data_IF_306721183096
#
_entry.id   IF_306721183096
#
_cell.length_a   1.000
_cell.length_b   1.000
_cell.length_c   1.000
_cell.angle_alpha   90.00
_cell.angle_beta   90.00
_cell.angle_gamma   90.00
#
_symmetry.space_group_name_H-M   'P 1'
#
loop_
_entity.id
_entity.type
_entity.pdbx_description
1 polymer ?
#
# COMPACT_ATOMS: atom_id res chain seq x y z
N UNK A 1 -6.92 10.63 1.34
CA UNK A 1 -6.38 9.46 2.17
C UNK A 1 -7.59 8.12 1.70
N UNK A 2 -7.33 7.13 2.10
CA UNK A 2 -8.19 5.65 1.49
C UNK A 2 -8.36 5.37 0.35
N UNK A 3 -7.45 6.24 -1.08
CA UNK A 3 -7.60 5.83 -2.64
C UNK A 3 -6.27 4.84 -2.84
N UNK A 4 -5.25 4.96 -2.31
CA UNK A 4 -3.89 4.77 -2.80
C UNK A 4 -4.27 3.32 -3.59
N UNK A 5 -4.83 2.73 -2.46
CA UNK A 5 -5.06 1.06 -2.87
C UNK A 5 -6.05 1.06 -3.95
N UNK A 6 -6.70 1.49 -4.16
CA UNK A 6 -7.73 1.48 -5.23
C UNK A 6 -7.27 1.72 -6.83
N UNK A 7 -6.17 2.83 -6.76
CA UNK A 7 -5.54 3.44 -7.65
C UNK A 7 -4.66 2.62 -7.81
N UNK A 8 -3.86 1.97 -7.16
CA UNK A 8 -2.62 0.93 -7.39
C UNK A 8 -3.34 -0.13 -8.19
N UNK A 9 -4.42 -0.75 -7.95
CA UNK A 9 -5.30 -1.80 -7.95
C UNK A 9 -5.84 -1.29 -9.57
N UNK A 10 -6.14 -0.49 -9.91
CA UNK A 10 -6.90 0.59 -11.33
C UNK A 10 -5.50 0.03 -12.26
N UNK A 11 -4.28 0.82 -11.43
CA UNK A 11 -2.63 0.47 -12.89
C UNK A 11 -2.61 -0.48 -12.97
N UNK A 12 -2.62 -2.14 -11.92
CA UNK A 12 -2.07 -3.44 -12.02
C UNK A 12 -2.98 -4.35 -13.01
N UNK A 13 -4.06 -3.77 -12.67
CA UNK A 13 -5.18 -4.49 -13.95
C UNK A 13 -5.04 -3.59 -15.41
N UNK A 14 -4.69 -2.54 -15.55
CA UNK A 14 -4.56 -2.20 -16.89
C UNK A 14 -3.17 -2.12 -17.24
N UNK A 15 -1.78 -2.56 -16.75
CA UNK A 15 -0.50 -3.04 -17.07
C UNK A 15 -0.05 -4.12 -16.46
N UNK A 16 -0.75 -5.37 -16.52
CA UNK A 16 -0.22 -6.19 -15.96
C UNK A 16 1.21 -7.38 -16.09
N UNK A 17 2.15 -5.86 -17.02
CA UNK A 17 3.31 -6.40 -17.17
C UNK A 17 4.50 -5.70 -16.02
N UNK A 18 3.80 -4.40 -15.78
CA UNK A 18 4.25 -3.61 -14.89
C UNK A 18 4.06 -3.76 -13.28
N UNK A 19 5.28 -3.88 -12.58
CA UNK A 19 5.08 -4.59 -11.11
C UNK A 19 4.42 -2.69 -10.77
N UNK A 20 3.69 -3.14 -10.14
CA UNK A 20 2.78 -1.87 -8.93
C UNK A 20 2.82 -2.11 -7.73
N UNK A 21 3.32 -1.18 -6.80
CA UNK A 21 4.00 -1.31 -5.16
C UNK A 21 3.03 -0.14 -4.93
N UNK A 22 1.95 -0.46 -3.82
CA UNK A 22 1.23 1.14 -2.80
C UNK A 22 1.82 1.05 -1.72
N UNK A 23 1.97 2.21 -1.32
CA UNK A 23 2.55 2.66 -0.22
C UNK A 23 1.59 3.56 0.35
N UNK A 24 1.06 3.16 1.50
CA UNK A 24 -0.10 3.36 2.51
C UNK A 24 0.38 3.41 3.55
N UNK A 25 -0.78 3.84 4.60
CA UNK A 25 -1.03 4.32 6.22
C UNK A 25 -1.78 3.55 6.84
N UNK A 26 -1.76 3.04 8.25
CA UNK A 26 -2.90 2.25 8.36
C UNK A 26 -4.39 3.07 8.49
N UNK A 27 -4.08 3.97 8.95
CA UNK A 27 -5.63 5.31 9.34
C UNK A 27 -5.83 5.39 7.90
N UNK A 28 -5.19 5.86 6.49
CA UNK A 28 -5.79 5.76 5.17
C UNK A 28 -6.14 4.80 4.92
N UNK A 29 -5.89 3.72 5.22
CA UNK A 29 -6.30 1.99 4.43
C UNK A 29 -7.27 1.56 5.56
N UNK A 30 -7.91 1.73 6.82
CA UNK A 30 -9.06 1.86 7.40
C UNK A 30 -9.83 2.98 6.66
N UNK A 31 -9.82 3.76 5.96
CA UNK A 31 -10.93 4.86 5.39
C UNK A 31 -11.79 3.95 4.19
N UNK A 32 -11.00 2.51 4.00
CA UNK A 32 -11.14 2.30 2.83
C UNK A 32 -11.07 0.66 2.59
N UNK A 33 -11.82 -0.10 3.78
CA UNK A 33 -11.30 -1.63 4.03
C UNK A 33 -11.51 -1.80 2.83
N UNK A 34 -13.03 -2.24 2.30
CA UNK A 34 -13.46 -2.64 1.28
C UNK A 34 -12.78 -2.81 -0.25
N UNK A 35 -11.72 -2.41 -0.24
CA UNK A 35 -10.91 -2.24 -0.88
C UNK A 35 -9.80 -3.76 -0.92
N UNK A 36 -9.87 -4.23 0.16
CA UNK A 36 -8.86 -5.53 0.17
C UNK A 36 -9.99 -6.77 -0.08
N UNK A 37 -11.08 -6.43 -0.09
CA UNK A 37 -12.48 -7.29 -1.14
C UNK A 37 -11.99 -6.81 -2.33
N UNK A 38 -12.00 -6.05 -2.81
CA UNK A 38 -11.84 -6.06 -4.31
C UNK A 38 -10.67 -6.48 -4.83
N UNK A 39 -9.50 -6.17 -4.46
CA UNK A 39 -8.06 -6.86 -4.42
C UNK A 39 -8.03 -7.90 -4.87
N UNK A 40 -8.61 -8.74 -3.51
CA UNK A 40 -8.54 -10.39 -3.76
C UNK A 40 -9.67 -11.02 -4.29
N UNK A 41 -11.19 -10.38 -5.29
CA UNK A 41 -11.14 -10.71 -6.08
C UNK A 41 -10.75 -10.66 -7.33
N UNK A 42 -9.91 -9.66 -7.70
CA UNK A 42 -9.40 -9.36 -9.01
C UNK A 42 -7.62 -10.19 -8.80
N UNK A 43 -7.33 -10.22 -7.90
CA UNK A 43 -6.17 -11.22 -7.46
C UNK A 43 -4.88 -10.56 -8.61
N UNK A 44 -4.53 -9.09 -9.10
CA UNK A 44 -3.77 -8.97 -9.77
C UNK A 44 -2.50 -9.49 -9.54
N UNK A 45 -1.36 -10.26 -10.18
CA UNK A 45 -0.24 -10.73 -10.31
C UNK A 45 1.14 -9.85 -9.75
N UNK A 46 0.82 -8.72 -10.15
CA UNK A 46 1.68 -7.64 -9.88
C UNK A 46 1.19 -6.33 -8.92
N UNK A 47 0.65 -7.12 -8.37
CA UNK A 47 0.30 -5.58 -7.11
C UNK A 47 1.10 -6.04 -5.76
N UNK A 48 1.65 -5.23 -4.89
CA UNK A 48 2.25 -5.43 -3.95
C UNK A 48 1.77 -4.31 -2.76
N UNK A 49 1.01 -4.04 -1.94
CA UNK A 49 0.23 -3.20 -1.20
C UNK A 49 1.28 -3.07 0.67
N UNK A 50 1.92 -2.64 0.15
CA UNK A 50 2.96 -2.18 1.84
C UNK A 50 1.90 -0.81 2.37
N UNK A 51 1.66 -1.61 3.73
CA UNK A 51 1.34 -0.45 4.63
C UNK A 51 2.03 -0.40 5.93
N UNK A 52 2.37 1.24 6.18
CA UNK A 52 3.38 1.16 7.30
C UNK A 52 2.25 1.66 8.11
N UNK A 53 2.37 0.67 9.14
CA UNK A 53 1.49 0.90 10.77
C UNK A 53 2.43 1.24 11.63
N UNK A 54 1.89 3.08 11.87
CA UNK A 54 2.34 2.98 13.40
C UNK A 54 1.34 3.92 14.34
N UNK A 55 0.15 3.21 13.97
CA UNK A 55 -0.80 3.48 14.97
C UNK A 55 -1.19 4.66 15.34
N UNK A 56 -1.14 5.74 14.68
CA UNK A 56 -1.39 7.14 14.41
C UNK A 56 -1.60 7.94 13.64
N UNK A 57 -2.46 9.24 13.40
CA UNK A 57 -2.69 9.93 11.87
C UNK A 57 -1.84 11.07 12.32
N UNK A 58 -0.41 11.02 12.24
CA UNK A 58 0.42 12.19 12.79
C UNK A 58 -0.11 13.34 11.33
N UNK A 59 -0.28 12.71 10.26
CA UNK A 59 -0.33 13.95 9.60
C UNK A 59 -1.64 14.98 10.04
N UNK A 60 -2.61 14.40 10.65
CA UNK A 60 -3.27 15.74 10.95
C UNK A 60 -3.82 15.47 13.14
N UNK A 61 -2.75 15.78 13.16
CA UNK A 61 -2.71 15.68 14.68
C UNK A 61 -2.13 14.73 15.58
N UNK A 62 -1.75 13.44 14.96
CA UNK A 62 -0.97 12.15 16.33
C UNK A 62 -2.29 11.58 16.56
N UNK A 63 -3.39 11.74 16.31
CA UNK A 63 -4.62 11.04 16.86
C UNK A 63 -4.14 8.89 16.46
N UNK A 64 -4.28 8.23 17.92
CA UNK A 64 -4.69 7.05 17.45
C UNK A 64 -5.26 6.27 16.33
N UNK A 65 -4.89 5.75 15.20
CA UNK A 65 -5.94 4.93 15.06
C UNK A 65 -6.40 3.84 15.25
N UNK A 66 -7.50 2.77 14.63
CA UNK A 66 -7.55 1.85 15.33
C UNK A 66 -6.89 0.46 15.45
N UNK A 67 -6.07 0.82 14.91
CA UNK A 67 -4.52 -0.69 15.06
C UNK A 67 -4.22 0.05 16.43
N UNK A 68 -4.53 0.89 16.88
CA UNK A 68 -3.35 1.15 18.42
C UNK A 68 -4.58 0.12 19.56
N UNK A 69 -5.83 -0.29 19.26
CA UNK A 69 -7.14 -0.67 20.02
C UNK A 69 -7.00 -1.94 19.46
N UNK A 70 -6.19 -2.63 18.86
CA UNK A 70 -6.67 -4.26 18.44
C UNK A 70 -6.99 -4.78 16.93
N UNK A 71 -7.40 -3.67 16.16
CA UNK A 71 -7.70 -3.57 14.54
C UNK A 71 -6.00 -3.90 13.59
N UNK A 72 -6.36 -5.82 13.59
CA UNK A 72 -5.10 -6.10 12.98
C UNK A 72 -5.24 -6.16 11.27
N UNK A 73 -4.59 -5.65 10.85
CA UNK A 73 -4.78 -5.30 9.03
C UNK A 73 -4.35 -6.64 8.26
N UNK A 74 -3.47 -7.34 8.36
CA UNK A 74 -3.34 -8.67 8.32
C UNK A 74 -4.14 -9.10 8.02
N UNK A 75 -4.95 -9.73 9.16
CA UNK A 75 -6.07 -10.52 9.48
C UNK A 75 -7.13 -9.95 8.79
N UNK A 76 -7.43 -8.99 8.25
CA UNK A 76 -8.64 -8.20 7.70
C UNK A 76 -8.16 -8.91 6.55
N UNK A 77 -7.07 -8.24 5.82
CA UNK A 77 -6.68 -9.03 4.24
C UNK A 77 -6.87 -10.40 4.23
N UNK A 78 -6.15 -11.35 4.92
CA UNK A 78 -6.58 -12.98 4.77
C UNK A 78 -8.20 -12.95 5.24
N UNK A 79 -8.78 -12.86 5.56
CA UNK A 79 -10.19 -12.85 5.96
C UNK A 79 -10.84 -12.35 4.56
N UNK A 80 -10.16 -11.05 3.86
CA UNK A 80 -11.24 -10.68 3.17
C UNK A 80 -10.85 -11.24 1.47
N UNK A 81 -9.88 -12.59 1.67
CA UNK A 81 -9.29 -13.48 0.76
C UNK A 81 -8.05 -12.98 -0.03
N UNK A 82 -7.57 -12.55 0.72
CA UNK A 82 -5.94 -12.11 -0.08
C UNK A 82 -4.78 -12.67 0.71
N UNK A 83 -4.80 -13.78 -0.07
CA UNK A 83 -3.34 -14.92 0.73
C UNK A 83 -2.42 -14.86 0.77
N UNK A 84 -2.20 -13.57 0.52
CA UNK A 84 -0.41 -13.46 0.68
C UNK A 84 -0.40 -12.34 1.24
N UNK A 85 -0.62 -12.42 3.01
CA UNK A 85 -0.50 -10.84 3.88
C UNK A 85 0.44 -11.25 4.97
N UNK A 86 1.17 -10.66 5.19
CA UNK A 86 2.04 -10.38 6.19
C UNK A 86 2.20 -9.44 7.23
N UNK A 87 2.49 -9.38 8.59
CA UNK A 87 2.74 -8.27 9.52
C UNK A 87 4.21 -8.55 9.96
N UNK A 88 4.97 -7.71 9.89
CA UNK A 88 6.43 -7.36 10.59
C UNK A 88 6.08 -6.53 11.11
N UNK A 89 7.84 -6.15 12.16
CA UNK A 89 8.11 -5.61 12.86
C UNK A 89 10.07 -4.99 12.65
N UNK A 90 10.35 -5.88 11.90
CA UNK A 90 12.00 -5.99 11.52
C UNK A 90 12.18 -5.39 10.27
N UNK A 91 13.35 -4.76 10.48
CA UNK A 91 13.56 -4.13 8.50
C UNK A 91 13.83 -5.38 8.18
N UNK A 92 15.11 -5.87 8.05
CA UNK A 92 15.55 -7.62 7.69
C UNK A 92 14.45 -8.37 7.13
N UNK A 93 13.58 -8.56 8.25
CA UNK A 93 12.52 -9.08 8.05
C UNK A 93 11.54 -8.72 6.59
N UNK A 94 11.13 -7.71 6.84
CA UNK A 94 10.56 -6.87 5.89
C UNK A 94 11.31 -6.81 4.81
N UNK A 95 12.42 -6.52 4.11
CA UNK A 95 13.45 -6.69 3.04
C UNK A 95 13.16 -8.08 2.26
N UNK A 96 13.30 -9.40 3.54
CA UNK A 96 12.91 -10.48 2.55
C UNK A 96 11.15 -10.58 2.33
N UNK A 97 10.20 -10.32 2.54
CA UNK A 97 8.95 -10.62 2.39
C UNK A 97 8.87 -9.70 1.27
N UNK A 98 9.41 -7.99 1.14
CA UNK A 98 9.56 -7.82 0.11
C UNK A 98 9.60 -7.91 -1.57
N UNK A 99 11.09 -8.48 -1.00
CA UNK A 99 12.00 -9.21 -2.11
C UNK A 99 11.06 -10.08 -2.76
N UNK A 100 10.66 -10.99 -2.07
CA UNK A 100 9.51 -12.32 -2.19
C UNK A 100 8.60 -11.76 -2.80
N UNK A 101 7.59 -10.90 -2.23
CA UNK A 101 6.48 -10.79 -2.75
C UNK A 101 6.27 -10.18 -3.82
N UNK A 102 7.32 -9.21 -4.61
CA UNK A 102 7.08 -8.55 -5.83
C UNK A 102 7.11 -9.21 -7.05
N UNK A 103 7.58 -9.93 -6.72
CA UNK A 103 7.89 -11.35 -7.61
C UNK A 103 6.84 -12.42 -7.84
N UNK A 104 5.75 -12.81 -6.98
CA UNK A 104 4.59 -13.98 -6.93
C UNK A 104 3.93 -13.30 -7.80
N UNK A 105 3.06 -14.31 -8.40
CA UNK A 105 2.17 -14.20 -8.86
C UNK A 105 0.82 -14.08 -8.37
N UNK A 106 0.44 -13.11 -7.51
CA UNK A 106 -0.72 -13.30 -7.15
C UNK A 106 -0.42 -11.85 -5.98
N UNK A 107 -1.69 -11.36 -5.50
CA UNK A 107 -1.66 -9.89 -5.09
C UNK A 107 -1.22 -9.88 -3.55
N UNK A 108 0.17 -9.19 -3.12
CA UNK A 108 0.02 -9.61 -1.47
C UNK A 108 -0.28 -7.86 -1.02
N UNK A 109 0.19 -8.20 0.78
CA UNK A 109 -0.20 -7.25 1.64
C UNK A 109 0.77 -7.45 2.42
N UNK A 110 1.73 -6.33 2.44
CA UNK A 110 2.72 -6.87 3.95
C UNK A 110 2.83 -5.16 5.01
N UNK A 111 1.97 -5.81 5.98
CA UNK A 111 1.65 -4.48 7.30
C UNK A 111 3.43 -4.89 7.67
N UNK A 112 3.94 -3.67 7.79
CA UNK A 112 5.25 -3.02 8.81
C UNK A 112 4.75 -2.23 9.59
N UNK A 113 4.66 -2.70 10.92
CA UNK A 113 5.01 -1.71 12.00
C UNK A 113 5.72 -0.98 12.67
N UNK A 114 5.55 0.32 12.29
CA UNK A 114 6.59 1.19 12.46
C UNK A 114 6.15 2.34 13.65
N UNK A 115 7.68 2.70 14.31
CA UNK A 115 7.45 4.07 14.99
C UNK A 115 6.35 4.91 14.37
N UNK A 116 5.73 5.65 15.45
CA UNK A 116 5.24 6.83 15.05
C UNK A 116 5.98 8.38 15.54
N UNK A 117 6.67 8.33 14.01
CA UNK A 117 7.68 9.30 14.07
C UNK A 117 7.56 10.09 13.02
N UNK A 118 7.49 11.44 12.66
CA UNK A 118 7.45 12.18 11.24
C UNK A 118 8.48 12.48 11.00
N UNK A 119 9.05 13.15 9.74
CA UNK A 119 10.32 13.08 9.61
C UNK A 119 10.63 15.00 9.89
N UNK A 120 11.68 14.87 10.07
CA UNK A 120 12.69 16.00 11.06
C UNK A 120 12.24 17.20 10.15
N UNK A 121 12.26 17.21 8.15
CA UNK A 121 11.94 18.18 7.42
C UNK A 121 11.20 17.69 7.04
N UNK A 122 10.29 18.84 6.21
CA UNK A 122 9.40 18.47 5.36
C UNK A 122 10.41 19.30 4.06
N UNK A 123 10.76 18.26 2.36
CA UNK A 123 10.64 18.87 1.37
C UNK A 123 9.49 18.35 0.59
N UNK A 124 8.28 19.26 0.79
CA UNK A 124 7.33 19.39 -0.64
C UNK A 124 7.20 19.80 -1.75
N UNK A 125 7.75 19.28 -2.56
CA UNK A 125 6.94 19.72 -3.86
C UNK A 125 5.45 20.17 -4.10
N UNK A 126 5.24 20.91 -4.37
CA UNK A 126 3.68 21.29 -4.51
C UNK A 126 3.52 21.49 -5.81
N UNK A 127 4.02 20.87 -6.81
CA UNK A 127 3.65 20.63 -8.62
C UNK A 127 2.84 19.73 -8.56
N UNK A 128 1.77 19.79 -7.82
CA UNK A 128 0.66 18.35 -8.28
C UNK A 128 0.03 18.25 -8.98
N UNK A 129 -0.03 19.22 -9.77
CA UNK A 129 -0.82 18.91 -11.22
C UNK A 129 0.40 18.67 -12.15
N UNK A 130 1.76 18.68 -12.31
CA UNK A 130 2.70 18.57 -12.70
C UNK A 130 3.29 17.03 -12.46
N UNK A 131 3.30 16.71 -11.00
CA UNK A 131 3.11 15.01 -10.97
C UNK A 131 2.61 14.14 -11.49
N UNK A 132 0.78 14.94 -11.82
CA UNK A 132 -0.01 14.15 -12.74
C UNK A 132 0.12 14.02 -13.67
N UNK A 133 0.68 15.23 -14.60
CA UNK A 133 1.10 14.78 -15.39
C UNK A 133 2.22 14.32 -15.84
N UNK A 134 3.29 14.29 -15.82
CA UNK A 134 4.11 13.54 -15.82
C UNK A 134 4.11 11.86 -15.27
N UNK A 135 3.36 11.61 -13.98
CA UNK A 135 2.95 10.22 -13.71
C UNK A 135 1.95 9.59 -15.15
N UNK A 136 0.53 10.47 -15.70
CA UNK A 136 0.11 9.72 -16.82
C UNK A 136 1.00 9.49 -18.03
N UNK A 137 2.20 10.68 -18.39
CA UNK A 137 3.11 10.29 -19.50
C UNK A 137 3.53 9.20 -18.96
N UNK A 138 4.36 8.89 -17.83
CA UNK A 138 5.03 7.85 -17.54
C UNK A 138 4.60 6.61 -18.16
N UNK A 139 3.21 5.94 -17.33
CA UNK A 139 2.26 4.94 -17.32
C UNK A 139 2.37 4.57 -19.16
N UNK A 140 1.72 5.93 -19.81
CA UNK A 140 1.24 5.75 -21.15
C UNK A 140 2.38 4.96 -21.71
N UNK A 141 4.10 5.92 -21.65
CA UNK A 141 4.85 5.23 -22.40
C UNK A 141 5.42 3.76 -21.89
N UNK A 142 4.95 3.15 -20.90
CA UNK A 142 5.63 1.76 -20.55
C UNK A 142 4.67 0.87 -21.57
N UNK A 143 5.76 0.36 -22.26
CA UNK A 143 5.13 -0.58 -23.47
C UNK A 143 4.50 -2.06 -22.63
N UNK A 144 3.08 -2.74 -23.64
CA UNK A 144 2.69 -3.70 -23.06
C UNK A 144 3.30 -4.79 -24.10
N UNK A 145 4.28 -4.89 -24.62
CA UNK A 145 5.24 -6.26 -25.58
C UNK A 145 4.67 -7.72 -24.58
#
# INVERSE_FOLDING_TARGET
MGLASSVGLGLALSKPKTSVIVLDGDGSVLMNLGTFSTIARYNPKNLTHVIFDNESLLSVGGFPTATSTGTNLKDIALSSGIKNAFETKDIDDFKSLFEKNINIDNASVIVSKVEAKGPEKFTMDLGLIENKIEFKRHINSLKEN
#
